data_IF_571168374425
#
_entry.id   IF_571168374425
#
_cell.length_a   1.000
_cell.length_b   1.000
_cell.length_c   1.000
_cell.angle_alpha   90.00
_cell.angle_beta   90.00
_cell.angle_gamma   90.00
#
_symmetry.space_group_name_H-M   'P 1'
#
loop_
_entity.id
_entity.type
_entity.pdbx_description
1 polymer ?
#
# COMPACT_ATOMS: atom_id res chain seq x y z
N UNK A 1 51.47 -10.40 -15.06
CA UNK A 1 50.56 -10.27 -13.77
C UNK A 1 49.85 -9.22 -14.10
N UNK A 2 48.30 -9.25 -14.52
CA UNK A 2 47.42 -8.47 -15.39
C UNK A 2 46.43 -8.55 -15.08
N UNK A 3 46.51 -7.61 -14.12
CA UNK A 3 44.90 -7.05 -12.80
C UNK A 3 43.84 -7.21 -14.00
N UNK A 4 42.94 -7.75 -13.98
CA UNK A 4 42.09 -7.83 -14.62
C UNK A 4 40.75 -6.53 -13.79
N UNK A 5 40.52 -5.56 -14.41
CA UNK A 5 39.95 -4.51 -13.92
C UNK A 5 38.50 -5.14 -14.31
N UNK A 6 37.74 -5.57 -13.14
CA UNK A 6 36.34 -5.88 -13.53
C UNK A 6 35.76 -4.40 -13.75
N UNK A 7 35.12 -4.39 -14.55
CA UNK A 7 33.91 -3.23 -15.42
C UNK A 7 32.88 -3.16 -13.92
N UNK A 8 32.77 -1.91 -13.03
CA UNK A 8 31.90 -1.90 -12.24
C UNK A 8 30.67 -2.20 -13.45
N UNK A 9 29.87 -3.24 -12.86
CA UNK A 9 28.50 -3.58 -13.37
C UNK A 9 28.04 -2.35 -12.55
N UNK A 10 27.26 -1.58 -13.43
CA UNK A 10 26.21 -0.13 -12.58
C UNK A 10 25.11 -0.57 -12.32
N UNK A 11 25.07 -0.74 -10.89
CA UNK A 11 24.31 -1.33 -9.52
C UNK A 11 23.00 -0.31 -10.34
N UNK A 12 22.45 -0.64 -11.09
CA UNK A 12 20.96 -0.12 -11.77
C UNK A 12 20.35 -0.14 -10.55
N UNK A 13 20.28 1.21 -9.96
CA UNK A 13 19.45 1.22 -8.91
C UNK A 13 18.09 0.72 -9.30
N UNK A 14 17.16 -0.05 -8.42
CA UNK A 14 16.17 -0.54 -9.11
C UNK A 14 15.63 0.08 -8.28
N UNK A 15 14.73 1.19 -9.07
CA UNK A 15 13.68 2.33 -8.08
C UNK A 15 12.11 1.27 -8.33
N UNK A 16 11.73 1.55 -7.04
CA UNK A 16 9.86 1.10 -6.69
C UNK A 16 9.43 2.58 -6.93
N UNK A 17 8.19 2.54 -7.67
CA UNK A 17 7.14 3.73 -7.95
C UNK A 17 5.87 3.28 -7.38
N UNK A 18 5.50 3.82 -6.40
CA UNK A 18 4.63 4.27 -5.52
C UNK A 18 3.47 4.88 -6.70
N UNK A 19 1.88 4.56 -6.40
CA UNK A 19 1.01 5.57 -7.35
C UNK A 19 0.48 5.71 -5.63
N UNK A 20 -0.43 7.11 -5.63
CA UNK A 20 -1.39 7.75 -4.43
C UNK A 20 -2.61 8.57 -5.44
N UNK A 21 -3.72 7.93 -5.79
CA UNK A 21 -4.32 8.96 -6.50
C UNK A 21 -5.04 10.36 -5.63
N UNK A 22 -5.59 9.45 -4.11
CA UNK A 22 -6.38 10.08 -3.58
C UNK A 22 -5.52 10.45 -2.11
N UNK A 23 -4.48 11.26 -2.00
CA UNK A 23 -3.90 11.60 -0.36
C UNK A 23 -4.75 12.01 0.15
N UNK A 24 -4.11 11.72 1.41
CA UNK A 24 -5.08 12.49 2.40
C UNK A 24 -3.95 13.05 3.50
N UNK A 25 -4.08 14.59 3.76
CA UNK A 25 -3.59 14.99 5.62
C UNK A 25 -4.35 14.15 6.67
N UNK A 26 -3.89 12.95 7.37
CA UNK A 26 -4.68 12.82 8.16
C UNK A 26 -4.09 13.39 9.79
N UNK A 27 -5.59 13.51 10.35
CA UNK A 27 -4.90 14.23 11.50
C UNK A 27 -5.56 13.14 12.61
N UNK A 28 -5.04 12.86 13.85
CA UNK A 28 -5.42 12.31 14.70
C UNK A 28 -5.46 13.25 15.66
N UNK A 29 -6.78 13.05 16.38
CA UNK A 29 -6.88 14.28 17.26
C UNK A 29 -8.03 13.32 18.76
N UNK A 30 -7.56 13.86 20.17
CA UNK A 30 -8.08 13.26 20.78
C UNK A 30 -9.53 14.05 21.26
N UNK A 31 -10.40 13.59 22.19
CA UNK A 31 -11.40 14.61 22.72
C UNK A 31 -12.06 13.27 23.63
N UNK A 32 -12.62 13.87 24.81
CA UNK A 32 -13.36 13.35 25.76
C UNK A 32 -14.50 12.62 25.81
N UNK A 33 -15.32 12.87 24.91
CA UNK A 33 -16.69 12.37 24.39
C UNK A 33 -17.38 12.86 23.20
N UNK A 34 -17.96 11.88 22.02
CA UNK A 34 -18.54 13.29 21.03
C UNK A 34 -19.87 13.24 21.00
N UNK A 35 -20.22 14.70 21.76
CA UNK A 35 -21.51 15.16 21.33
C UNK A 35 -21.84 15.65 20.50
N UNK A 36 -23.20 14.96 19.94
CA UNK A 36 -23.52 15.05 18.18
C UNK A 36 -24.48 16.02 18.10
N UNK A 37 -24.38 17.06 17.92
CA UNK A 37 -25.22 18.93 17.80
C UNK A 37 -24.91 19.35 18.96
N UNK A 38 -23.80 19.16 19.41
CA UNK A 38 -23.09 20.16 20.20
C UNK A 38 -21.36 20.59 19.95
N UNK A 39 -21.14 21.69 20.53
CA UNK A 39 -19.43 22.16 19.90
C UNK A 39 -18.78 21.23 20.82
N UNK A 40 -17.92 20.24 20.33
CA UNK A 40 -16.61 19.47 20.60
C UNK A 40 -15.52 20.15 20.84
N UNK A 41 -14.99 20.18 21.23
CA UNK A 41 -13.14 20.39 21.51
C UNK A 41 -12.31 19.28 22.04
N UNK A 42 -11.07 19.08 20.76
CA UNK A 42 -10.29 17.95 20.32
C UNK A 42 -8.91 18.80 20.57
N UNK A 43 -7.90 17.77 20.65
CA UNK A 43 -6.69 17.78 20.95
C UNK A 43 -6.05 17.23 19.28
N UNK A 44 -5.05 17.82 18.51
CA UNK A 44 -4.12 17.02 17.57
C UNK A 44 -3.27 17.00 18.59
N UNK A 45 -3.13 15.38 18.29
CA UNK A 45 -2.38 14.75 18.65
C UNK A 45 -1.20 14.68 18.10
N UNK A 46 -1.53 14.64 16.25
CA UNK A 46 -0.07 14.06 15.25
C UNK A 46 -0.96 14.87 13.86
N UNK A 47 -0.12 15.39 12.67
CA UNK A 47 -0.49 15.42 11.52
C UNK A 47 0.28 14.89 10.64
N UNK A 48 0.04 14.30 9.38
CA UNK A 48 0.56 13.70 8.76
C UNK A 48 0.21 13.66 6.88
N UNK A 49 1.43 13.56 6.65
CA UNK A 49 0.94 13.15 4.64
C UNK A 49 0.61 11.66 4.82
N UNK A 50 -0.35 11.42 4.05
CA UNK A 50 -0.80 9.86 4.24
C UNK A 50 -1.46 9.59 2.58
N UNK A 51 -2.32 8.06 2.83
CA UNK A 51 -2.19 7.48 2.04
C UNK A 51 -1.57 6.47 1.52
N UNK A 52 -2.24 5.34 1.30
CA UNK A 52 -1.83 4.23 0.92
C UNK A 52 -0.26 4.10 0.34
N UNK A 53 -0.34 4.65 -0.76
CA UNK A 53 1.14 4.35 -2.01
C UNK A 53 2.15 5.90 -1.06
N UNK A 54 1.93 6.63 -0.09
CA UNK A 54 2.84 7.44 0.32
C UNK A 54 3.39 6.51 1.69
N UNK A 55 2.45 6.00 2.71
CA UNK A 55 2.66 5.06 3.18
C UNK A 55 3.55 3.78 3.24
N UNK A 56 3.49 3.28 1.82
CA UNK A 56 3.87 2.28 1.04
C UNK A 56 5.72 2.86 0.88
N UNK A 57 5.81 3.95 0.34
CA UNK A 57 6.96 4.90 0.04
C UNK A 57 7.90 4.60 1.41
N UNK A 58 7.02 5.24 2.67
CA UNK A 58 7.79 5.40 3.77
C UNK A 58 8.06 4.34 4.43
N UNK A 59 7.58 3.07 4.36
CA UNK A 59 8.15 1.61 4.42
C UNK A 59 9.05 1.20 3.97
N UNK A 60 9.11 1.49 2.77
CA UNK A 60 10.56 1.27 1.78
C UNK A 60 12.05 2.16 2.14
N UNK A 61 11.43 3.38 2.44
CA UNK A 61 12.42 4.49 2.75
C UNK A 61 13.18 4.13 4.19
N UNK A 62 12.30 3.14 5.05
CA UNK A 62 13.03 2.71 6.34
C UNK A 62 14.08 1.43 6.14
N UNK A 63 13.69 0.93 4.73
CA UNK A 63 14.44 -0.39 4.54
C UNK A 63 15.53 0.51 2.88
N UNK A 64 15.89 1.83 2.84
CA UNK A 64 16.79 2.20 2.42
C UNK A 64 16.37 1.88 0.94
N UNK A 65 15.23 1.77 0.42
CA UNK A 65 15.18 1.53 -1.17
C UNK A 65 14.87 2.91 -1.88
N UNK A 66 15.05 3.26 -3.01
CA UNK A 66 14.90 4.25 -3.79
C UNK A 66 13.64 4.24 -4.32
N UNK A 67 12.57 5.18 -3.88
CA UNK A 67 11.08 5.38 -4.44
C UNK A 67 10.74 6.77 -4.89
N UNK A 68 10.14 6.46 -5.97
CA UNK A 68 9.36 7.67 -6.99
C UNK A 68 8.49 7.52 -6.19
N UNK A 69 7.13 8.47 -5.88
CA UNK A 69 6.02 8.68 -5.03
C UNK A 69 5.49 9.75 -6.16
N UNK A 70 4.16 8.93 -6.57
CA UNK A 70 3.38 9.74 -7.75
C UNK A 70 2.13 9.75 -7.56
N UNK A 71 0.94 10.60 -8.07
CA UNK A 71 -0.74 10.99 -7.79
C UNK A 71 -1.31 12.18 -7.96
N UNK A 72 -1.93 13.08 -7.01
CA UNK A 72 -2.36 14.13 -7.13
C UNK A 72 -2.64 14.72 -5.98
N UNK A 73 -2.01 16.07 -6.12
CA UNK A 73 -1.54 16.86 -4.87
C UNK A 73 -1.94 18.25 -5.02
N UNK A 74 -2.33 18.82 -4.16
CA UNK A 74 -2.61 20.38 -4.43
C UNK A 74 -3.19 21.05 -3.32
N UNK A 75 -3.40 22.18 -3.32
CA UNK A 75 -4.07 23.25 -2.24
C UNK A 75 -3.32 23.30 -1.27
N UNK A 76 -3.96 24.07 0.21
CA UNK A 76 -3.31 24.14 1.24
C UNK A 76 -1.80 23.59 1.91
N UNK A 77 -2.57 22.09 1.79
CA UNK A 77 -1.68 21.62 2.48
C UNK A 77 -0.63 20.68 1.55
N UNK A 78 -0.62 20.86 0.67
CA UNK A 78 0.99 20.44 -0.39
C UNK A 78 2.02 20.72 0.12
N UNK A 79 2.35 21.85 0.98
CA UNK A 79 3.51 22.12 1.36
C UNK A 79 3.87 20.85 2.72
N UNK A 80 3.02 20.56 3.03
CA UNK A 80 3.38 19.75 4.51
C UNK A 80 3.95 18.30 3.59
N UNK A 81 3.10 18.04 2.64
CA UNK A 81 3.67 16.92 1.75
C UNK A 81 5.34 16.89 1.23
N UNK A 82 5.42 17.97 0.64
CA UNK A 82 6.49 18.05 -0.11
C UNK A 82 7.55 18.00 1.33
N UNK A 83 7.69 18.90 1.86
CA UNK A 83 8.04 18.46 3.37
C UNK A 83 8.48 17.14 3.61
N UNK A 84 7.35 16.36 4.25
CA UNK A 84 7.52 14.71 4.33
C UNK A 84 7.99 14.06 3.34
N UNK A 85 8.58 14.62 2.19
CA UNK A 85 8.56 13.97 1.20
C UNK A 85 10.59 14.12 1.19
N UNK A 86 10.82 14.99 1.54
CA UNK A 86 12.20 15.46 1.36
C UNK A 86 12.79 15.29 2.57
N UNK A 87 12.14 15.08 3.79
CA UNK A 87 12.13 14.27 5.26
C UNK A 87 12.70 12.83 4.78
N UNK A 88 11.82 12.15 4.60
CA UNK A 88 11.76 10.76 4.15
C UNK A 88 12.89 10.62 2.61
N UNK A 89 13.19 11.37 1.81
CA UNK A 89 13.88 11.02 0.99
C UNK A 89 13.54 10.37 -0.23
N UNK A 90 12.17 10.75 -0.13
CA UNK A 90 11.03 9.95 -1.58
C UNK A 90 11.31 11.11 -2.00
N UNK A 91 11.57 10.23 -3.74
CA UNK A 91 11.28 11.15 -4.83
C UNK A 91 10.02 11.95 -5.25
N UNK A 92 9.62 12.83 -5.12
CA UNK A 92 8.51 13.57 -5.35
C UNK A 92 8.25 13.58 -6.68
N UNK A 93 6.97 13.04 -7.44
CA UNK A 93 7.14 13.44 -8.99
C UNK A 93 5.45 13.64 -8.88
N UNK A 94 4.68 13.76 -7.92
CA UNK A 94 3.07 13.98 -7.70
C UNK A 94 2.86 15.12 -9.14
N UNK A 95 1.53 14.93 -9.33
CA UNK A 95 0.94 15.86 -10.21
C UNK A 95 0.24 17.30 -9.72
N UNK A 96 0.69 18.72 -9.78
CA UNK A 96 -0.14 19.70 -9.14
C UNK A 96 -1.05 19.71 -9.48
N UNK A 97 -2.52 20.06 -8.97
CA UNK A 97 -3.94 20.13 -8.83
C UNK A 97 -4.27 21.26 -8.59
N UNK A 98 -5.46 21.60 -8.97
CA UNK A 98 -5.82 23.10 -8.64
C UNK A 98 -7.07 23.11 -7.60
N UNK A 99 -7.52 21.56 -7.28
CA UNK A 99 -8.18 21.02 -5.71
C UNK A 99 -7.02 21.20 -4.75
N UNK A 100 -8.17 20.84 -3.30
CA UNK A 100 -7.23 20.73 -2.48
C UNK A 100 -7.25 19.40 -1.98
N UNK A 101 -6.05 18.69 -1.83
CA UNK A 101 -5.78 17.50 -0.91
C UNK A 101 -6.81 17.09 0.36
N UNK A 102 -7.31 16.24 0.04
CA UNK A 102 -8.33 16.12 1.01
C UNK A 102 -7.55 15.72 2.90
N UNK A 103 -8.44 16.13 4.04
CA UNK A 103 -8.45 15.63 5.15
C UNK A 103 -9.00 14.77 5.91
N UNK A 104 -8.61 13.98 6.40
CA UNK A 104 -8.64 12.51 7.02
C UNK A 104 -8.66 13.12 8.50
N UNK A 105 -9.95 12.92 9.26
CA UNK A 105 -9.73 13.19 10.70
C UNK A 105 -9.87 11.89 11.53
N UNK A 106 -9.35 11.41 12.52
CA UNK A 106 -9.13 10.00 13.30
C UNK A 106 -9.13 10.47 14.69
N UNK A 107 -10.62 10.10 15.63
CA UNK A 107 -11.45 10.64 16.67
C UNK A 107 -11.46 9.55 17.50
N UNK A 108 -10.34 9.82 18.59
CA UNK A 108 -10.33 9.09 19.95
C UNK A 108 -10.71 9.27 21.21
N UNK A 109 -11.86 8.67 21.35
CA UNK A 109 -12.35 9.03 22.65
C UNK A 109 -11.36 8.29 23.84
N UNK A 110 -11.97 9.35 25.07
CA UNK A 110 -11.03 8.45 26.44
C UNK A 110 -11.10 7.27 26.61
N UNK A 111 -12.17 6.59 26.40
CA UNK A 111 -12.69 5.19 26.20
C UNK A 111 -11.60 4.20 25.34
N UNK A 112 -11.20 5.04 23.98
CA UNK A 112 -10.53 3.97 23.48
C UNK A 112 -11.56 3.87 21.62
N UNK A 113 -12.69 4.40 21.68
CA UNK A 113 -13.14 4.47 20.92
C UNK A 113 -12.94 5.48 19.46
N UNK A 114 -12.50 4.88 18.68
CA UNK A 114 -12.18 5.78 17.16
C UNK A 114 -13.38 5.74 16.84
N UNK A 115 -13.76 7.38 16.17
CA UNK A 115 -14.38 7.85 14.95
C UNK A 115 -13.36 8.11 13.64
N UNK A 116 -13.77 8.01 12.56
CA UNK A 116 -13.06 8.39 11.55
C UNK A 116 -14.14 9.67 10.34
N UNK A 117 -13.43 10.57 10.13
CA UNK A 117 -13.97 11.51 9.21
C UNK A 117 -13.21 11.62 7.98
N UNK A 118 -13.69 10.94 6.85
CA UNK A 118 -12.75 10.99 5.52
C UNK A 118 -13.61 11.51 4.58
N UNK A 119 -13.05 12.75 4.11
CA UNK A 119 -13.61 13.54 3.00
C UNK A 119 -13.00 12.60 1.76
N UNK A 120 -14.18 12.79 0.92
CA UNK A 120 -14.38 12.47 -0.98
C UNK A 120 -12.70 12.51 -1.30
N UNK A 121 -12.23 13.77 -1.34
CA UNK A 121 -11.02 14.22 -2.40
C UNK A 121 -11.33 14.94 -3.27
N UNK A 122 -10.50 15.79 -4.19
CA UNK A 122 -11.04 16.84 -4.76
C UNK A 122 -11.27 16.36 -6.54
N UNK A 123 -11.88 17.41 -6.75
CA UNK A 123 -12.27 16.75 -8.38
C UNK A 123 -11.18 17.00 -9.29
N UNK A 124 -10.90 16.16 -10.26
CA UNK A 124 -9.22 15.66 -10.95
C UNK A 124 -9.68 16.01 -12.66
N UNK A 125 -9.40 17.22 -12.91
CA UNK A 125 -9.84 17.92 -14.46
C UNK A 125 -8.99 16.77 -15.28
N UNK A 126 -9.61 16.77 -16.55
CA UNK A 126 -8.79 16.06 -17.55
C UNK A 126 -7.52 16.44 -17.84
N UNK A 127 -6.85 17.38 -17.59
CA UNK A 127 -5.20 17.83 -18.34
C UNK A 127 -4.51 17.56 -16.85
N UNK A 128 -5.06 17.23 -15.90
CA UNK A 128 -4.39 16.82 -14.60
C UNK A 128 -4.65 14.98 -14.72
N UNK A 129 -5.71 14.67 -14.98
CA UNK A 129 -5.84 13.19 -15.43
C UNK A 129 -4.34 13.08 -16.72
N UNK A 130 -4.37 13.41 -17.87
CA UNK A 130 -3.59 13.49 -18.95
C UNK A 130 -2.19 13.47 -18.57
N UNK A 131 -1.66 14.18 -17.37
CA UNK A 131 -0.31 14.72 -16.84
C UNK A 131 -0.01 13.16 -15.71
N UNK A 132 -0.65 12.84 -15.23
CA UNK A 132 -0.73 11.68 -14.36
C UNK A 132 -0.16 10.39 -14.74
N UNK A 133 -1.18 10.44 -16.16
CA UNK A 133 -0.77 9.30 -17.47
C UNK A 133 0.05 8.53 -17.69
N UNK A 134 0.42 10.33 -18.31
CA UNK A 134 2.21 10.40 -18.70
C UNK A 134 2.99 10.04 -17.92
N UNK A 135 3.02 10.43 -16.76
CA UNK A 135 4.08 10.50 -15.24
C UNK A 135 4.24 9.01 -15.07
N UNK A 136 3.09 8.34 -14.79
CA UNK A 136 2.97 6.66 -14.62
C UNK A 136 3.79 6.28 -15.89
N UNK A 137 3.23 6.23 -17.41
CA UNK A 137 4.54 5.69 -18.09
C UNK A 137 5.44 6.08 -18.39
N UNK A 138 6.37 6.99 -17.76
CA UNK A 138 7.85 7.60 -17.75
C UNK A 138 8.05 6.66 -16.84
N UNK A 139 7.59 6.74 -15.33
CA UNK A 139 8.52 6.32 -14.38
C UNK A 139 8.37 4.80 -14.07
N UNK A 140 6.96 3.87 -14.54
CA UNK A 140 7.74 2.62 -14.93
C UNK A 140 8.23 2.20 -15.60
N UNK A 141 8.44 3.05 -17.11
CA UNK A 141 9.90 2.48 -17.90
C UNK A 141 11.32 2.06 -16.89
N UNK A 142 11.16 3.41 -15.63
CA UNK A 142 12.58 2.98 -15.33
C UNK A 142 12.41 2.24 -13.47
N UNK A 143 10.99 1.56 -13.62
CA UNK A 143 10.60 0.71 -12.13
C UNK A 143 11.09 -0.45 -12.20
N UNK A 144 11.51 -1.08 -11.22
CA UNK A 144 11.36 -2.56 -11.34
C UNK A 144 9.94 -2.84 -11.22
N UNK A 145 9.37 -2.23 -9.80
CA UNK A 145 8.13 -3.10 -9.68
C UNK A 145 6.91 -1.27 -9.24
N UNK A 146 5.89 -1.53 -9.65
CA UNK A 146 5.07 -0.32 -9.26
C UNK A 146 3.81 -0.62 -8.65
N UNK A 147 3.75 -0.07 -7.77
CA UNK A 147 2.70 -0.13 -6.59
C UNK A 147 1.52 1.03 -6.94
N UNK A 148 0.21 0.73 -7.32
CA UNK A 148 -0.74 1.35 -7.56
C UNK A 148 -1.82 1.06 -6.14
N UNK A 149 -2.31 2.07 -5.29
CA UNK A 149 -2.76 1.85 -3.68
C UNK A 149 -3.72 3.10 -3.44
N UNK A 150 -4.40 2.58 -3.09
CA UNK A 150 -5.35 3.52 -2.18
C UNK A 150 -6.60 3.60 -2.78
N UNK A 151 -7.94 4.42 -2.61
CA UNK A 151 -8.86 5.08 -3.73
C UNK A 151 -9.12 6.05 -4.57
N UNK A 152 -9.29 6.28 -5.09
CA UNK A 152 -9.71 7.17 -6.37
C UNK A 152 -10.68 8.72 -5.70
N UNK A 153 -9.68 9.71 -6.45
CA UNK A 153 -10.51 11.05 -6.14
C UNK A 153 -11.57 11.26 -7.30
N UNK A 154 -12.38 12.37 -7.20
CA UNK A 154 -13.81 12.16 -8.56
C UNK A 154 -12.73 12.93 -9.42
N UNK A 155 -13.61 12.34 -10.28
CA UNK A 155 -12.67 12.48 -11.97
C UNK A 155 -12.18 11.42 -12.61
N UNK A 156 -11.39 10.30 -11.61
CA UNK A 156 -11.17 8.98 -12.03
C UNK A 156 -12.22 8.17 -11.62
N UNK A 157 -12.19 7.79 -12.65
CA UNK A 157 -13.69 6.64 -13.46
C UNK A 157 -12.96 5.44 -13.48
N UNK A 158 -13.51 4.14 -13.99
CA UNK A 158 -13.28 2.86 -14.11
C UNK A 158 -12.24 2.62 -15.57
N UNK A 159 -12.60 3.62 -16.44
CA UNK A 159 -11.71 3.64 -17.61
C UNK A 159 -10.65 4.14 -17.53
N UNK A 160 -10.65 5.20 -17.14
CA UNK A 160 -9.27 5.66 -16.37
C UNK A 160 -8.31 5.15 -15.27
N UNK A 161 -8.98 4.27 -14.26
CA UNK A 161 -8.06 3.36 -13.69
C UNK A 161 -7.79 2.02 -14.61
N UNK A 162 -8.53 1.86 -15.10
CA UNK A 162 -8.41 0.40 -16.42
C UNK A 162 -7.16 1.22 -17.54
N UNK A 163 -6.68 2.08 -17.83
CA UNK A 163 -5.89 2.96 -18.78
C UNK A 163 -4.62 3.37 -18.07
N UNK A 164 -4.56 3.06 -16.43
CA UNK A 164 -3.16 3.56 -15.52
C UNK A 164 -2.57 2.33 -15.51
N UNK A 165 -3.65 1.59 -15.10
CA UNK A 165 -2.67 0.10 -14.93
C UNK A 165 -2.22 -0.37 -16.07
N UNK A 166 -2.96 -0.43 -17.15
CA UNK A 166 -2.45 -0.77 -18.78
C UNK A 166 -1.17 -0.41 -18.92
N UNK A 167 -1.13 1.03 -18.72
CA UNK A 167 0.36 2.02 -19.01
C UNK A 167 1.30 1.46 -17.88
N UNK A 168 0.82 1.21 -16.73
CA UNK A 168 1.65 0.94 -15.92
C UNK A 168 2.18 -0.66 -16.54
N UNK A 169 1.48 -1.90 -17.05
CA UNK A 169 1.81 -3.29 -17.30
C UNK A 169 2.72 -3.44 -18.53
N UNK A 170 2.53 -2.51 -19.29
CA UNK A 170 3.06 -2.36 -20.55
C UNK A 170 4.49 -1.68 -20.50
N UNK A 171 5.12 -1.15 -19.24
CA UNK A 171 6.27 -0.91 -18.96
C UNK A 171 7.58 -1.62 -17.88
N UNK A 172 6.09 -2.38 -17.15
CA UNK A 172 6.72 -3.14 -16.29
C UNK A 172 5.94 -4.20 -15.72
N UNK A 173 6.93 -5.61 -15.32
CA UNK A 173 5.92 -6.49 -15.22
C UNK A 173 5.70 -6.99 -13.91
N UNK A 174 6.21 -6.17 -13.30
CA UNK A 174 5.67 -6.39 -11.29
C UNK A 174 4.99 -5.21 -11.02
N UNK A 175 3.65 -5.38 -11.42
CA UNK A 175 2.65 -4.77 -10.85
C UNK A 175 1.76 -4.63 -9.84
N UNK A 176 1.77 -3.90 -8.63
CA UNK A 176 0.99 -4.36 -7.65
C UNK A 176 -0.16 -3.23 -7.72
N UNK A 177 -1.72 -4.25 -7.23
CA UNK A 177 -2.36 -3.48 -7.10
C UNK A 177 -3.23 -3.79 -5.76
N UNK A 178 -3.19 -2.66 -4.71
CA UNK A 178 -4.26 -2.27 -3.28
C UNK A 178 -4.79 -1.72 -3.44
N UNK A 179 -5.99 -1.45 -3.79
CA UNK A 179 -7.67 -1.02 -3.42
C UNK A 179 -8.23 -1.65 -3.33
N UNK A 180 -10.00 -1.21 -2.77
CA UNK A 180 -10.89 -1.74 -2.71
C UNK A 180 -12.27 -1.50 -3.40
N UNK A 181 -13.24 -1.91 -3.12
CA UNK A 181 -14.55 -1.47 -4.05
C UNK A 181 -14.44 -2.03 -5.53
N UNK A 182 -15.44 -1.31 -6.48
CA UNK A 182 -15.79 -1.43 -7.68
C UNK A 182 -14.15 -1.50 -8.45
N UNK A 183 -13.15 -0.39 -7.91
CA UNK A 183 -11.40 -0.30 -8.42
C UNK A 183 -11.08 -1.58 -8.14
N UNK A 184 -11.00 -2.49 -7.27
CA UNK A 184 -10.27 -3.79 -7.26
C UNK A 184 -10.90 -4.60 -8.28
N UNK A 185 -11.87 -4.58 -8.97
CA UNK A 185 -12.83 -5.55 -9.71
C UNK A 185 -12.32 -5.23 -10.60
N UNK A 186 -12.50 -3.93 -11.16
CA UNK A 186 -11.53 -3.12 -12.57
C UNK A 186 -9.79 -3.44 -12.31
N UNK A 187 -9.24 -3.72 -11.54
CA UNK A 187 -8.03 -4.27 -10.98
C UNK A 187 -7.66 -5.65 -11.71
N UNK A 188 -8.56 -6.19 -10.97
CA UNK A 188 -8.64 -8.01 -11.50
C UNK A 188 -8.60 -8.58 -12.70
N UNK A 189 -9.61 -7.84 -13.54
CA UNK A 189 -9.89 -7.73 -14.78
C UNK A 189 -8.68 -7.07 -15.78
N UNK A 190 -7.59 -6.49 -15.24
CA UNK A 190 -6.53 -6.33 -15.91
C UNK A 190 -5.07 -7.22 -15.62
N UNK A 191 -4.98 -8.08 -14.73
CA UNK A 191 -4.53 -9.43 -14.18
C UNK A 191 -3.20 -8.54 -13.55
N UNK A 192 -3.11 -7.58 -12.85
CA UNK A 192 -2.04 -7.08 -12.12
C UNK A 192 -1.23 -8.26 -11.84
N UNK A 193 0.31 -8.30 -11.38
CA UNK A 193 0.90 -9.45 -10.69
C UNK A 193 0.43 -9.91 -9.57
N UNK A 194 0.14 -9.01 -8.80
CA UNK A 194 -0.67 -9.13 -7.44
C UNK A 194 -1.55 -8.18 -7.05
N UNK A 195 -2.66 -8.64 -6.31
CA UNK A 195 -3.72 -8.05 -5.88
C UNK A 195 -3.27 -8.50 -4.13
N UNK A 196 -4.18 -7.56 -3.40
CA UNK A 196 -3.97 -7.82 -1.67
C UNK A 196 -5.22 -7.36 -1.30
N UNK A 197 -6.00 -8.23 -1.08
CA UNK A 197 -7.18 -7.87 -0.35
C UNK A 197 -7.38 -8.11 0.78
N UNK A 198 -7.86 -7.75 1.89
CA UNK A 198 -8.25 -8.39 3.32
C UNK A 198 -9.29 -9.45 3.24
N UNK A 199 -9.61 -9.50 4.65
CA UNK A 199 -10.69 -10.52 4.67
C UNK A 199 -12.46 -10.27 4.14
N UNK A 200 -12.52 -8.58 4.39
CA UNK A 200 -13.42 -8.27 4.20
C UNK A 200 -13.80 -8.08 2.95
N UNK A 201 -12.53 -7.60 2.05
CA UNK A 201 -12.75 -6.74 0.58
C UNK A 201 -12.96 -8.46 -0.13
N UNK A 202 -12.33 -9.34 0.14
CA UNK A 202 -12.17 -11.01 -0.34
C UNK A 202 -13.73 -11.00 -0.09
N UNK A 203 -14.69 -11.21 1.16
CA UNK A 203 -15.92 -11.02 0.67
C UNK A 203 -16.62 -10.80 -0.05
N UNK A 204 -16.51 -9.15 -0.28
CA UNK A 204 -17.46 -8.37 -1.11
C UNK A 204 -17.01 -8.84 -2.67
N UNK A 205 -15.68 -9.10 -3.15
CA UNK A 205 -15.43 -9.79 -4.60
C UNK A 205 -15.83 -11.09 -4.18
N UNK A 206 -16.19 -11.99 -3.21
CA UNK A 206 -17.03 -13.29 -3.16
C UNK A 206 -18.63 -12.66 -3.75
N UNK A 207 -18.73 -11.84 -3.00
CA UNK A 207 -19.88 -11.27 -3.04
C UNK A 207 -20.95 -12.23 -2.26
N UNK A 208 -20.42 -12.83 -1.32
CA UNK A 208 -20.81 -13.29 -0.07
C UNK A 208 -20.51 -12.63 1.52
N UNK A 209 -21.06 -12.89 2.54
CA UNK A 209 -21.22 -12.44 4.25
C UNK A 209 -20.27 -13.27 4.67
N UNK A 210 -19.80 -14.44 4.83
CA UNK A 210 -19.12 -14.92 5.23
C UNK A 210 -18.68 -16.30 4.34
N UNK A 211 -17.24 -16.74 4.56
CA UNK A 211 -16.43 -17.36 3.59
C UNK A 211 -15.63 -18.17 4.87
N UNK A 212 -15.32 -19.57 4.42
CA UNK A 212 -14.27 -20.34 5.12
C UNK A 212 -12.65 -19.59 4.64
N UNK A 213 -11.64 -20.25 5.33
CA UNK A 213 -10.76 -19.99 4.36
C UNK A 213 -10.67 -20.65 3.15
N UNK A 214 -11.23 -22.02 3.39
CA UNK A 214 -10.73 -22.66 2.05
C UNK A 214 -11.90 -22.22 0.81
N UNK A 215 -12.69 -21.76 1.50
CA UNK A 215 -13.44 -20.56 0.03
C UNK A 215 -12.85 -19.31 -0.86
N UNK A 216 -12.38 -19.01 0.34
CA UNK A 216 -11.40 -17.73 -0.20
C UNK A 216 -10.13 -18.04 -0.88
N UNK A 217 -9.36 -19.52 -0.63
CA UNK A 217 -8.22 -20.10 -1.07
C UNK A 217 -8.61 -20.15 -2.54
N UNK A 218 -9.95 -21.21 -2.63
CA UNK A 218 -10.83 -21.44 -3.74
C UNK A 218 -10.74 -20.54 -4.62
N UNK A 219 -11.06 -19.30 -4.08
CA UNK A 219 -11.84 -18.30 -4.78
C UNK A 219 -10.53 -17.38 -5.80
N UNK A 220 -9.53 -16.99 -4.59
CA UNK A 220 -8.60 -16.70 -5.19
C UNK A 220 -7.49 -17.76 -5.99
N UNK A 221 -7.38 -18.59 -6.17
CA UNK A 221 -6.64 -19.68 -7.24
C UNK A 221 -7.21 -19.56 -8.83
N UNK A 222 -8.74 -19.36 -8.36
CA UNK A 222 -9.59 -19.02 -9.78
C UNK A 222 -9.12 -17.86 -10.45
N UNK A 223 -8.57 -16.74 -9.63
CA UNK A 223 -8.22 -15.49 -10.12
C UNK A 223 -6.91 -15.80 -10.65
N UNK A 224 -6.03 -16.58 -10.06
CA UNK A 224 -4.55 -17.28 -10.42
C UNK A 224 -4.94 -17.86 -11.73
N UNK A 225 -5.45 -18.11 -11.89
CA UNK A 225 -5.99 -19.46 -13.00
C UNK A 225 -6.55 -18.42 -14.26
N UNK A 226 -6.91 -17.37 -13.87
CA UNK A 226 -7.24 -15.92 -14.97
C UNK A 226 -6.10 -15.02 -15.40
N UNK A 227 -5.06 -15.08 -14.62
CA UNK A 227 -3.63 -14.99 -15.02
C UNK A 227 -3.71 -13.83 -13.89
N UNK A 228 -3.97 -13.57 -12.95
CA UNK A 228 -2.83 -13.02 -11.44
C UNK A 228 -1.77 -13.63 -11.14
N UNK A 229 -0.62 -14.06 -11.12
CA UNK A 229 0.26 -14.38 -10.44
C UNK A 229 -0.10 -14.54 -8.81
N UNK A 230 -0.24 -13.80 -8.22
CA UNK A 230 -0.48 -13.57 -6.77
C UNK A 230 -1.49 -13.14 -6.33
N UNK A 231 -2.13 -13.98 -5.51
CA UNK A 231 -3.46 -13.11 -4.38
C UNK A 231 -3.05 -13.47 -3.12
N UNK A 232 -2.52 -12.07 -2.39
CA UNK A 232 -2.36 -11.99 -0.94
C UNK A 232 -3.66 -11.63 0.30
N UNK A 233 -3.81 -12.46 0.77
CA UNK A 233 -4.71 -12.10 1.46
C UNK A 233 -4.76 -11.86 2.97
N UNK A 234 -5.04 -10.84 3.73
CA UNK A 234 -4.33 -10.68 4.70
C UNK A 234 -5.33 -10.87 5.84
N UNK A 235 -4.96 -11.49 6.91
CA UNK A 235 -6.31 -12.07 8.07
C UNK A 235 -6.01 -11.24 9.28
N UNK A 236 -5.52 -9.79 9.24
CA UNK A 236 -5.35 -9.76 10.55
C UNK A 236 -4.50 -10.02 11.62
N UNK A 237 -4.78 -10.25 12.38
CA UNK A 237 -4.08 -11.25 13.90
C UNK A 237 -3.63 -12.68 13.38
N UNK A 238 -4.45 -13.15 12.67
CA UNK A 238 -4.19 -14.67 12.38
C UNK A 238 -2.98 -14.79 10.65
N UNK A 239 -2.49 -13.80 10.67
CA UNK A 239 -1.54 -13.49 9.41
C UNK A 239 -1.94 -13.48 7.93
N UNK A 240 -1.43 -13.89 7.19
CA UNK A 240 -1.84 -14.01 5.82
C UNK A 240 -1.50 -15.22 4.83
N UNK A 241 -2.26 -15.53 3.70
CA UNK A 241 -2.10 -16.56 2.56
C UNK A 241 -1.62 -15.55 1.63
N UNK A 242 -0.73 -16.12 0.70
CA UNK A 242 -0.18 -16.18 -0.07
C UNK A 242 -0.88 -17.44 -1.32
N UNK A 243 -1.65 -16.99 -2.04
CA UNK A 243 -2.04 -17.67 -3.26
C UNK A 243 -1.33 -17.63 -4.86
N UNK A 244 -0.91 -18.85 -4.94
CA UNK A 244 -0.75 -18.44 -6.81
C UNK A 244 -0.98 -19.86 -7.79
N UNK A 245 -0.62 -20.28 -8.77
CA UNK A 245 -0.69 -21.13 -9.94
C UNK A 245 0.26 -22.23 -8.93
N UNK A 246 1.12 -22.40 -8.71
CA UNK A 246 2.16 -22.78 -7.98
C UNK A 246 1.65 -23.76 -6.32
N UNK A 247 0.54 -22.76 -5.98
CA UNK A 247 0.16 -23.71 -4.43
C UNK A 247 -0.22 -22.21 -3.28
N UNK A 248 -0.28 -22.79 -2.58
CA UNK A 248 -0.73 -21.72 -1.05
C UNK A 248 0.12 -21.62 -0.12
N UNK A 249 0.55 -20.77 0.80
CA UNK A 249 1.47 -20.46 1.17
C UNK A 249 0.59 -19.57 2.66
N UNK A 250 0.51 -20.56 4.14
CA UNK A 250 -0.07 -19.68 4.78
C UNK A 250 0.86 -19.57 5.68
N UNK A 251 0.96 -18.41 6.53
CA UNK A 251 1.07 -17.99 7.34
C UNK A 251 1.00 -16.81 8.30
N UNK A 252 1.10 -17.24 9.84
CA UNK A 252 0.63 -16.81 11.29
C UNK A 252 1.10 -16.07 11.65
N UNK A 253 0.46 -14.30 12.23
CA UNK A 253 1.53 -13.40 12.68
C UNK A 253 2.13 -13.98 14.42
N UNK A 254 3.10 -13.54 14.28
CA UNK A 254 3.60 -13.98 15.91
C UNK A 254 2.79 -12.89 16.92
N UNK A 255 2.65 -13.16 18.17
CA UNK A 255 2.22 -12.35 19.17
C UNK A 255 3.18 -11.20 19.50
N UNK A 256 2.77 -10.14 19.27
CA UNK A 256 2.95 -9.01 19.66
C UNK A 256 2.51 -7.84 20.85
N UNK A 257 3.04 -6.94 21.12
CA UNK A 257 2.34 -6.00 22.16
C UNK A 257 1.72 -4.81 21.35
N UNK A 258 0.68 -4.71 20.56
CA UNK A 258 0.09 -4.08 19.22
C UNK A 258 -0.66 -2.80 19.67
N UNK A 259 0.15 -1.58 19.24
CA UNK A 259 0.21 -0.33 19.53
C UNK A 259 -1.06 0.08 18.40
N UNK A 260 -1.15 0.29 17.56
CA UNK A 260 -1.45 0.21 16.18
C UNK A 260 -1.64 -0.45 14.86
N UNK A 261 -2.98 -0.81 14.67
CA UNK A 261 -2.90 -1.43 13.40
C UNK A 261 -3.18 -0.76 11.81
N UNK A 262 -2.91 0.56 12.49
CA UNK A 262 -2.80 1.34 10.88
C UNK A 262 -0.91 1.38 10.03
N UNK A 263 -1.97 1.56 9.38
CA UNK A 263 -0.76 1.48 8.01
C UNK A 263 -0.22 -0.06 7.66
N UNK A 264 -0.53 -1.20 8.70
CA UNK A 264 -0.41 -2.81 8.34
C UNK A 264 -0.23 -3.26 6.97
N UNK A 265 -1.55 -2.42 6.62
CA UNK A 265 -1.74 -3.19 4.91
C UNK A 265 -0.20 -2.82 4.50
N UNK A 266 -0.39 -1.38 4.59
CA UNK A 266 0.59 -0.74 3.21
C UNK A 266 2.02 -1.58 3.68
N UNK A 267 2.56 -1.90 4.65
CA UNK A 267 3.35 -2.13 5.05
C UNK A 267 3.49 -3.68 4.40
N UNK A 268 2.84 -4.18 4.50
CA UNK A 268 2.47 -5.82 3.36
C UNK A 268 2.86 -5.48 2.40
N UNK A 269 2.07 -4.22 1.45
CA UNK A 269 2.18 -3.79 0.34
C UNK A 269 3.78 -3.29 0.08
N UNK A 270 4.27 -2.80 0.66
CA UNK A 270 5.99 -2.02 0.89
C UNK A 270 6.59 -3.60 0.85
N UNK A 271 6.42 -4.55 1.89
CA UNK A 271 6.91 -5.63 2.07
C UNK A 271 6.93 -6.49 0.14
N UNK A 272 5.95 -6.47 -0.22
CA UNK A 272 5.68 -7.49 -1.19
C UNK A 272 6.98 -6.43 -3.08
N UNK A 273 6.65 -5.46 -2.25
CA UNK A 273 7.85 -4.54 -3.26
C UNK A 273 9.12 -4.69 -3.36
N UNK A 274 9.95 -4.68 -2.08
CA UNK A 274 10.94 -5.12 -1.91
C UNK A 274 10.90 -6.79 -2.62
N UNK A 275 10.78 -7.78 -1.85
CA UNK A 275 10.45 -9.10 -2.69
C UNK A 275 10.25 -9.52 -3.94
N UNK A 276 9.43 -8.57 -4.94
CA UNK A 276 9.38 -8.76 -6.34
C UNK A 276 11.11 -8.47 -6.36
N UNK A 277 11.51 -7.20 -5.88
CA UNK A 277 12.60 -6.14 -6.32
C UNK A 277 13.49 -7.25 -6.18
N UNK A 278 13.32 -8.21 -4.83
CA UNK A 278 14.55 -9.30 -4.82
C UNK A 278 14.57 -10.74 -5.41
N UNK A 279 13.37 -10.58 -6.21
CA UNK A 279 13.25 -12.11 -6.96
C UNK A 279 13.05 -13.23 -5.77
N UNK A 280 12.04 -12.64 -4.61
CA UNK A 280 12.11 -13.93 -3.48
C UNK A 280 11.35 -15.03 -3.69
N UNK A 281 11.17 -16.15 -3.56
CA UNK A 281 10.04 -16.98 -3.22
C UNK A 281 8.95 -17.16 -2.79
N UNK A 282 8.00 -17.71 -2.64
CA UNK A 282 6.54 -17.17 -2.21
C UNK A 282 6.74 -17.41 -0.96
N UNK A 283 7.61 -18.33 -0.12
CA UNK A 283 7.88 -18.75 1.36
C UNK A 283 8.46 -17.32 1.74
N UNK A 284 9.17 -16.56 1.40
CA UNK A 284 10.40 -15.23 2.09
C UNK A 284 9.53 -14.16 1.30
N UNK A 285 8.31 -14.15 0.58
CA UNK A 285 7.42 -12.74 0.31
C UNK A 285 6.49 -13.02 1.16
N UNK A 286 5.65 -14.28 1.77
CA UNK A 286 4.99 -13.82 2.95
C UNK A 286 5.35 -13.97 4.14
N UNK A 287 6.69 -14.42 4.33
CA UNK A 287 7.19 -14.27 5.49
C UNK A 287 8.18 -12.96 6.19
N UNK A 288 8.24 -12.26 4.82
CA UNK A 288 8.79 -10.76 5.05
C UNK A 288 7.57 -10.06 5.34
N UNK A 289 6.24 -10.33 4.31
CA UNK A 289 4.89 -9.46 4.68
C UNK A 289 4.52 -9.76 5.94
N UNK A 290 4.37 -10.78 6.69
CA UNK A 290 4.06 -11.04 8.33
C UNK A 290 5.11 -10.21 9.56
N UNK A 291 5.95 -10.23 9.29
CA UNK A 291 6.95 -9.56 10.10
C UNK A 291 7.55 -8.34 9.90
N UNK A 292 7.06 -7.72 8.79
CA UNK A 292 6.91 -6.50 8.62
C UNK A 292 5.64 -5.51 9.01
N UNK A 293 4.64 -6.23 8.68
CA UNK A 293 3.54 -6.14 9.14
C UNK A 293 3.46 -5.89 10.84
N UNK A 294 3.65 -7.28 11.47
CA UNK A 294 3.96 -7.38 12.88
C UNK A 294 5.09 -6.21 13.68
N UNK A 295 5.69 -5.81 12.72
CA UNK A 295 6.58 -4.41 13.61
C UNK A 295 6.15 -3.47 13.69
N UNK A 296 5.28 -2.94 12.13
CA UNK A 296 4.54 -1.71 12.10
C UNK A 296 3.41 -1.69 12.88
N UNK A 297 2.92 -3.21 13.93
CA UNK A 297 1.83 -2.90 14.79
C UNK A 297 1.96 -2.76 15.63
N UNK A 298 3.47 -2.50 16.41
CA UNK A 298 4.28 -2.63 17.25
C UNK A 298 4.32 -1.22 17.75
N UNK A 299 4.16 -0.06 16.68
CA UNK A 299 4.43 1.26 16.48
C UNK A 299 3.14 2.08 16.89
N UNK A 300 3.36 3.33 17.47
CA UNK A 300 1.79 4.25 17.10
C UNK A 300 2.02 5.03 15.65
N UNK A 301 3.51 5.35 15.06
CA UNK A 301 3.67 5.84 13.96
C UNK A 301 3.44 5.03 12.89
N UNK A 302 2.22 5.45 11.74
CA UNK A 302 1.29 4.77 10.74
C UNK A 302 2.47 4.95 9.98
N UNK A 303 2.80 3.55 9.15
CA UNK A 303 3.72 3.04 8.08
C UNK A 303 5.25 3.04 8.36
N UNK A 304 5.39 3.04 9.53
CA UNK A 304 7.00 3.28 10.27
C UNK A 304 7.36 1.75 10.69
N UNK A 305 8.57 1.53 10.82
CA UNK A 305 9.05 0.35 10.72
C UNK A 305 10.32 -0.03 10.85
N UNK A 306 10.77 -0.19 12.55
CA UNK A 306 12.26 -0.33 12.77
C UNK A 306 12.44 -1.53 12.51
N UNK A 307 13.36 -1.30 11.64
CA UNK A 307 14.64 -2.45 11.37
C UNK A 307 15.60 -3.39 11.96
N UNK A 308 15.72 -3.31 13.30
CA UNK A 308 15.86 -4.10 14.40
C UNK A 308 14.39 -4.80 14.68
N UNK A 309 13.12 -4.26 14.65
CA UNK A 309 11.94 -5.12 15.11
C UNK A 309 11.94 -6.48 14.34
N UNK A 310 11.36 -5.66 12.59
CA UNK A 310 11.02 -6.76 11.70
C UNK A 310 12.56 -7.79 11.60
N UNK A 311 13.33 -7.29 12.41
CA UNK A 311 14.99 -8.53 11.91
C UNK A 311 14.58 -9.42 13.04
N UNK A 312 14.03 -9.21 14.22
CA UNK A 312 14.13 -9.94 15.37
C UNK A 312 12.10 -10.64 15.90
N UNK A 313 11.45 -10.29 14.53
CA UNK A 313 10.10 -11.26 14.37
C UNK A 313 10.17 -11.51 13.25
N UNK A 314 11.42 -12.13 11.76
CA UNK A 314 11.82 -12.81 10.66
C UNK A 314 11.27 -14.03 11.36
N UNK A 315 12.62 -14.32 12.33
CA UNK A 315 12.74 -16.27 12.63
C UNK A 315 10.84 -16.67 13.33
N UNK A 316 10.51 -15.58 13.99
CA UNK A 316 9.36 -16.21 14.51
C UNK A 316 8.12 -16.37 13.64
N UNK A 317 8.35 -15.93 12.10
CA UNK A 317 7.02 -15.88 11.64
C UNK A 317 7.58 -17.05 10.69
N UNK A 318 6.72 -18.52 10.84
CA UNK A 318 6.14 -19.69 10.23
C UNK A 318 6.05 -20.10 8.78
N UNK A 319 5.94 -20.27 7.80
CA UNK A 319 5.13 -20.30 7.09
C UNK A 319 5.12 -21.79 6.42
N UNK A 320 3.96 -22.08 5.92
CA UNK A 320 3.82 -23.50 5.84
C UNK A 320 3.31 -23.26 4.36
N UNK A 321 3.38 -24.36 3.39
CA UNK A 321 3.07 -24.67 1.93
C UNK A 321 1.68 -25.48 2.21
N UNK A 322 0.36 -25.39 2.12
CA UNK A 322 -0.61 -25.69 2.92
C UNK A 322 -1.43 -26.72 1.52
N UNK A 323 -1.15 -26.23 0.16
CA UNK A 323 -1.41 -26.95 -0.93
C UNK A 323 -0.30 -26.45 -2.02
#
# INVERSE_FOLDING_TARGET
>A
MFLNILSPKECEVRMITTVTLNPALDKLMQIDTINIGETNRAEILSQSAAGKGIDVAKVLRDFKREVNATGFLGGIVAPIFKQCFQDEKINDHFISIKGTTRTNIQLFDTKGKRTELLEKGPEIDATELAQLLQKVEELSKKSKVVAICGSAPRGVDEAYFTKLIQLAKANCDKVIIDTSGPLLKVAIEQKPRLIKPNQDEMLELMGVKTATQDEMIEYAQNLCKQGIEYVLISLGKEGAMLVSAEGVWKGNAPEVDVKSTLGCGDTVVASMCISFAEDDTPEQMLQKSIALSSANAMTFETAHVLESDYHALMPRCQIEKIK
#
